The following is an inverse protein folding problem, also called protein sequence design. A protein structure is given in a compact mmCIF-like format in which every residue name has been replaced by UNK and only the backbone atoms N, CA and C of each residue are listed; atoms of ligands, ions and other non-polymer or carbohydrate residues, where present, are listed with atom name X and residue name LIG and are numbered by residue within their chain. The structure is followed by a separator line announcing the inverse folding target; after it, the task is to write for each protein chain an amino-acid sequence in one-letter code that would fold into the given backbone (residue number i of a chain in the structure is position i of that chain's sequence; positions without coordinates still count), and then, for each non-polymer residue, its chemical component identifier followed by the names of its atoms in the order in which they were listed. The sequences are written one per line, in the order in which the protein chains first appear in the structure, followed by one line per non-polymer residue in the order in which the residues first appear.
data_IF_340575283810
#
_entry.id   IF_340575283810
#
_cell.length_a   1.000
_cell.length_b   1.000
_cell.length_c   1.000
_cell.angle_alpha   90.00
_cell.angle_beta   90.00
_cell.angle_gamma   90.00
#
_symmetry.space_group_name_H-M   'P 1'
#
loop_
_entity.id
_entity.type
_entity.pdbx_description
1 polymer ?
#
# COMPACT_ATOMS: atom_id res chain seq x y z
N UNK A 1 -25.89 17.78 16.89
CA UNK A 1 -26.10 16.66 18.05
C UNK A 1 -27.33 16.67 17.14
N UNK A 2 -28.33 17.73 17.41
CA UNK A 2 -29.91 17.85 17.01
C UNK A 2 -29.89 17.26 15.52
N UNK A 3 -29.08 18.10 15.05
CA UNK A 3 -29.09 17.52 13.44
C UNK A 3 -28.67 15.95 13.46
N UNK A 4 -28.11 15.15 14.13
CA UNK A 4 -27.83 13.50 13.85
C UNK A 4 -28.91 12.71 14.55
N UNK A 5 -29.29 13.35 15.52
CA UNK A 5 -30.38 12.44 16.18
C UNK A 5 -31.99 12.47 15.32
N UNK A 6 -31.97 13.66 14.73
CA UNK A 6 -33.39 14.04 13.41
C UNK A 6 -33.30 13.10 12.24
N UNK A 7 -31.88 12.99 11.89
CA UNK A 7 -31.98 12.26 11.00
C UNK A 7 -31.74 10.67 11.40
N UNK A 8 -31.56 10.42 11.97
CA UNK A 8 -31.45 8.87 12.75
C UNK A 8 -32.82 8.82 12.81
N UNK A 9 -33.88 9.30 13.28
CA UNK A 9 -34.99 9.67 13.45
C UNK A 9 -36.11 9.00 12.33
N UNK A 10 -35.82 9.82 11.43
CA UNK A 10 -36.28 9.96 10.01
C UNK A 10 -35.65 8.59 9.35
N UNK A 11 -34.50 8.27 9.34
CA UNK A 11 -34.56 7.47 8.69
C UNK A 11 -34.58 5.96 9.36
N UNK A 12 -34.75 5.63 10.42
CA UNK A 12 -36.07 4.75 11.16
C UNK A 12 -37.46 4.57 10.96
N UNK A 13 -37.70 5.75 11.14
CA UNK A 13 -39.40 5.94 9.85
C UNK A 13 -39.21 5.73 8.48
N UNK A 14 -38.34 6.04 7.58
CA UNK A 14 -38.42 5.61 6.23
C UNK A 14 -37.92 4.00 6.39
N UNK A 15 -37.22 3.42 7.10
CA UNK A 15 -36.68 1.74 7.25
C UNK A 15 -38.16 1.04 7.70
N UNK A 16 -39.30 1.74 8.39
CA UNK A 16 -40.50 1.07 8.97
C UNK A 16 -41.28 0.98 8.14
N UNK A 17 -41.92 2.09 7.20
CA UNK A 17 -42.21 2.38 5.87
C UNK A 17 -41.98 1.31 5.03
N UNK A 18 -40.52 1.81 4.29
CA UNK A 18 -39.91 0.48 3.30
C UNK A 18 -40.24 -0.96 3.83
N UNK A 19 -40.47 -1.42 5.50
CA UNK A 19 -40.67 -2.89 5.38
C UNK A 19 -41.95 -2.68 5.43
N UNK A 20 -43.13 -2.20 5.82
CA UNK A 20 -44.68 -2.08 5.32
C UNK A 20 -44.97 -2.22 4.28
N UNK A 21 -43.92 -2.05 3.10
CA UNK A 21 -43.66 -1.63 1.95
C UNK A 21 -43.16 -3.01 1.18
N UNK A 22 -42.79 -4.13 1.77
CA UNK A 22 -42.21 -5.90 1.31
C UNK A 22 -41.04 -5.16 1.19
N UNK A 23 -40.09 -4.13 1.48
CA UNK A 23 -38.80 -3.87 1.32
C UNK A 23 -37.86 -5.09 2.51
N UNK A 24 -37.59 -6.13 2.02
CA UNK A 24 -36.81 -7.35 2.67
C UNK A 24 -35.58 -7.58 1.82
N UNK A 25 -34.57 -7.95 2.65
CA UNK A 25 -33.31 -8.59 1.70
C UNK A 25 -32.62 -9.70 3.07
N UNK A 26 -31.91 -10.56 2.21
CA UNK A 26 -31.63 -11.67 2.83
C UNK A 26 -29.72 -11.35 3.43
N UNK A 27 -29.87 -11.25 4.44
CA UNK A 27 -28.90 -11.26 5.10
C UNK A 27 -27.58 -11.44 4.50
N UNK A 28 -27.56 -13.24 4.55
CA UNK A 28 -26.40 -13.58 3.81
C UNK A 28 -26.04 -13.21 2.63
N UNK A 29 -26.93 -12.70 1.31
CA UNK A 29 -26.63 -12.17 0.38
C UNK A 29 -26.52 -10.85 0.26
N UNK A 30 -26.73 -10.42 1.28
CA UNK A 30 -26.14 -8.65 1.67
C UNK A 30 -24.69 -8.69 1.69
N UNK A 31 -24.10 -9.52 2.85
CA UNK A 31 -22.68 -10.07 2.80
C UNK A 31 -22.04 -10.19 2.07
N UNK A 32 -22.28 -11.13 1.15
CA UNK A 32 -21.99 -11.39 -0.06
C UNK A 32 -21.80 -10.57 -0.91
N UNK A 33 -22.54 -9.65 -1.48
CA UNK A 33 -22.81 -8.81 -2.24
C UNK A 33 -21.81 -7.39 -1.78
N UNK A 34 -22.27 -6.99 -1.06
CA UNK A 34 -20.79 -6.28 0.08
C UNK A 34 -19.53 -6.55 -0.31
N UNK A 35 -19.22 -8.14 0.53
CA UNK A 35 -17.68 -8.71 -0.19
C UNK A 35 -17.02 -8.21 -1.77
N UNK A 36 -18.26 -9.11 -2.59
CA UNK A 36 -18.08 -8.54 -4.02
C UNK A 36 -18.06 -7.11 -4.69
N UNK A 37 -18.38 -6.16 -4.24
CA UNK A 37 -18.58 -4.80 -4.37
C UNK A 37 -17.35 -4.07 -3.82
N UNK A 38 -16.36 -4.13 -2.77
CA UNK A 38 -15.63 -3.67 -2.21
C UNK A 38 -14.06 -4.33 -2.53
N UNK A 39 -13.01 -3.77 -2.38
CA UNK A 39 -11.80 -4.04 -2.42
C UNK A 39 -11.15 -4.71 -0.24
N UNK A 40 -12.10 -4.07 0.12
CA UNK A 40 -11.59 -3.85 1.58
C UNK A 40 -12.14 -5.29 1.97
N UNK A 41 -11.54 -5.57 3.22
CA UNK A 41 -11.89 -7.00 3.62
C UNK A 41 -13.20 -6.53 4.82
N UNK A 42 -14.34 -6.88 4.66
CA UNK A 42 -15.20 -6.89 5.28
C UNK A 42 -15.40 -8.04 6.35
N UNK A 43 -15.44 -7.48 7.72
CA UNK A 43 -15.38 -8.72 8.66
C UNK A 43 -16.90 -8.68 10.04
N UNK A 44 -17.70 -9.21 10.57
CA UNK A 44 -18.60 -9.45 11.14
C UNK A 44 -18.14 -10.54 12.10
N UNK A 45 -18.46 -9.80 13.92
CA UNK A 45 -18.59 -10.56 14.73
C UNK A 45 -20.05 -10.53 15.54
N UNK A 46 -19.82 -12.08 15.81
CA UNK A 46 -21.31 -12.17 16.74
C UNK A 46 -21.06 -12.04 18.23
N UNK A 47 -21.14 -11.07 18.76
CA UNK A 47 -20.76 -10.40 20.05
C UNK A 47 -21.31 -11.63 21.39
N UNK A 48 -22.08 -12.33 21.03
CA UNK A 48 -22.57 -13.35 22.28
C UNK A 48 -21.47 -14.53 22.01
N UNK A 49 -20.92 -14.73 21.23
CA UNK A 49 -20.26 -16.22 20.76
C UNK A 49 -19.02 -15.63 20.52
N UNK A 50 -18.47 -14.22 20.27
CA UNK A 50 -17.33 -14.03 19.75
C UNK A 50 -16.75 -14.41 18.86
N UNK A 51 -17.40 -15.27 17.71
CA UNK A 51 -16.78 -15.82 16.60
C UNK A 51 -17.04 -14.35 15.57
N UNK A 52 -15.95 -14.36 14.79
CA UNK A 52 -15.27 -13.71 13.72
C UNK A 52 -15.81 -14.21 12.42
N UNK A 53 -16.36 -13.38 11.67
CA UNK A 53 -16.59 -14.08 10.12
C UNK A 53 -15.70 -12.77 9.11
N UNK A 54 -14.76 -13.43 8.12
CA UNK A 54 -13.83 -12.81 7.17
C UNK A 54 -13.98 -13.12 5.95
N UNK A 55 -13.84 -12.30 5.05
CA UNK A 55 -14.23 -12.87 3.42
C UNK A 55 -12.85 -13.66 3.08
N UNK A 56 -13.10 -14.53 2.20
CA UNK A 56 -12.07 -15.55 1.60
C UNK A 56 -10.92 -15.13 0.53
N UNK A 57 -10.68 -13.62 0.74
CA UNK A 57 -9.42 -12.75 0.54
C UNK A 57 -8.80 -12.47 1.29
N UNK A 58 -9.02 -11.94 2.12
CA UNK A 58 -8.42 -12.08 3.92
C UNK A 58 -7.91 -13.30 4.62
N UNK A 59 -8.61 -14.60 4.27
CA UNK A 59 -8.17 -15.78 4.84
C UNK A 59 -6.78 -16.27 3.89
N UNK A 60 -7.03 -15.89 2.73
CA UNK A 60 -6.26 -16.44 1.32
C UNK A 60 -4.80 -15.64 1.71
N UNK A 61 -5.11 -14.06 1.87
CA UNK A 61 -3.90 -13.30 1.98
C UNK A 61 -2.90 -13.74 3.50
N UNK A 62 -3.64 -13.37 4.72
CA UNK A 62 -2.88 -13.73 6.03
C UNK A 62 -3.38 -14.77 6.60
N UNK A 63 -3.88 -16.28 5.53
CA UNK A 63 -3.37 -17.21 6.23
C UNK A 63 -4.19 -17.58 7.71
N UNK A 64 -5.45 -17.24 7.28
CA UNK A 64 -6.20 -17.51 8.58
C UNK A 64 -6.77 -18.99 8.69
N UNK A 65 -7.30 -19.75 9.45
CA UNK A 65 -7.85 -20.97 9.65
C UNK A 65 -9.09 -21.04 8.83
N UNK A 66 -9.61 -20.10 8.78
CA UNK A 66 -11.22 -20.20 7.98
C UNK A 66 -11.65 -18.79 7.79
N UNK A 67 -12.79 -18.89 7.03
CA UNK A 67 -14.11 -17.45 7.18
C UNK A 67 -13.97 -17.40 8.33
N UNK A 68 -14.81 -18.37 9.49
CA UNK A 68 -15.22 -18.37 10.16
C UNK A 68 -14.05 -18.74 11.48
N UNK A 69 -13.97 -17.61 12.60
CA UNK A 69 -12.59 -17.85 13.43
C UNK A 69 -13.04 -17.62 14.83
N UNK A 70 -13.19 -18.59 15.46
CA UNK A 70 -13.30 -18.66 16.93
C UNK A 70 -12.05 -17.73 17.99
N UNK A 71 -12.53 -16.90 18.52
CA UNK A 71 -11.29 -16.50 19.14
C UNK A 71 -9.91 -15.61 18.19
N UNK A 72 -10.81 -14.85 17.66
CA UNK A 72 -9.65 -13.91 16.50
C UNK A 72 -9.07 -13.25 16.95
N UNK A 73 -9.39 -12.34 18.23
CA UNK A 73 -8.61 -11.29 18.61
C UNK A 73 -7.14 -11.91 18.78
N UNK A 74 -6.62 -13.24 19.50
CA UNK A 74 -5.83 -14.10 19.63
C UNK A 74 -4.74 -14.15 18.01
N UNK A 75 -6.15 -14.96 17.05
CA UNK A 75 -5.05 -15.58 15.78
C UNK A 75 -4.94 -14.52 15.30
N UNK A 76 -5.73 -13.26 15.33
CA UNK A 76 -5.14 -12.27 14.47
C UNK A 76 -4.06 -11.24 15.64
N UNK A 77 -4.37 -10.84 16.58
CA UNK A 77 -3.08 -10.31 17.29
C UNK A 77 -1.43 -10.99 17.33
N UNK A 78 -1.32 -12.38 16.98
CA UNK A 78 -0.63 -13.31 16.38
C UNK A 78 0.25 -12.66 15.09
N UNK A 79 -0.72 -12.37 14.26
CA UNK A 79 -0.07 -11.51 13.20
C UNK A 79 0.30 -9.67 13.58
N UNK A 80 -0.15 -9.32 14.15
CA UNK A 80 -0.05 -7.83 14.10
C UNK A 80 1.89 -7.78 14.86
N UNK A 81 2.24 -6.36 14.20
CA UNK A 81 3.53 -6.13 14.06
C UNK A 81 4.07 -5.48 15.43
N UNK A 82 4.85 -6.05 16.64
CA UNK A 82 5.00 -6.03 17.83
C UNK A 82 4.70 -4.83 18.24
N UNK A 83 5.44 -3.99 17.42
CA UNK A 83 5.34 -2.20 17.79
C UNK A 83 3.97 -1.68 17.56
N UNK A 84 3.06 -2.17 16.92
CA UNK A 84 1.90 -1.81 16.86
C UNK A 84 1.03 -2.58 17.75
N UNK A 85 1.14 -3.94 18.37
CA UNK A 85 0.11 -4.60 19.01
C UNK A 85 -0.44 -3.91 20.73
N UNK A 86 0.29 -2.80 20.98
CA UNK A 86 -0.33 -1.81 21.96
C UNK A 86 -1.32 -1.47 21.76
N UNK A 87 -1.39 -0.71 20.62
CA UNK A 87 -2.41 0.49 19.67
C UNK A 87 -3.63 -0.63 19.71
N UNK A 88 -3.03 -1.66 18.70
CA UNK A 88 -4.19 -2.62 18.60
C UNK A 88 -4.84 -3.57 20.14
N UNK A 89 -4.70 -3.51 20.71
CA UNK A 89 -5.05 -4.15 22.01
C UNK A 89 -5.74 -2.99 22.59
N UNK A 90 -5.45 -2.21 22.64
CA UNK A 90 -6.16 -1.08 23.89
C UNK A 90 -7.18 -0.62 23.14
N UNK A 91 -7.23 -0.54 21.51
CA UNK A 91 -8.47 0.09 20.33
C UNK A 91 -9.43 -1.40 20.80
N UNK A 92 -9.13 -1.90 20.94
CA UNK A 92 -10.12 -3.28 20.98
C UNK A 92 -10.59 -3.89 22.74
N UNK A 93 -9.84 -3.11 23.19
CA UNK A 93 -9.98 -3.02 25.11
C UNK A 93 -11.30 -2.16 25.10
N UNK A 94 -10.83 -0.91 24.44
CA UNK A 94 -11.76 0.18 24.52
C UNK A 94 -13.38 -0.15 24.16
N UNK A 95 -13.80 -1.23 22.52
CA UNK A 95 -15.04 -1.37 22.37
C UNK A 95 -15.42 -2.52 23.57
N UNK A 96 -14.36 -3.55 23.78
CA UNK A 96 -15.25 -4.34 25.41
C UNK A 96 -14.97 -4.00 26.23
N UNK A 97 -14.43 -2.58 27.05
CA UNK A 97 -14.84 -2.14 28.04
C UNK A 97 -16.73 -1.09 28.06
N UNK A 98 -16.85 -1.01 26.54
CA UNK A 98 -18.34 -0.14 26.53
C UNK A 98 -17.97 1.13 26.47
N UNK A 99 -16.43 1.51 26.23
CA UNK A 99 -16.22 3.07 26.15
C UNK A 99 -16.21 3.82 24.88
N UNK A 100 -16.55 3.10 23.75
CA UNK A 100 -16.71 3.33 22.39
C UNK A 100 -17.33 2.33 22.17
N UNK A 101 -18.04 2.71 21.01
CA UNK A 101 -18.93 1.64 19.60
C UNK A 101 -17.93 1.72 18.77
N UNK A 102 -17.38 2.69 18.55
CA UNK A 102 -16.60 3.08 17.39
C UNK A 102 -15.17 2.03 17.45
N UNK A 103 -15.01 1.71 16.30
CA UNK A 103 -13.28 1.01 16.14
C UNK A 103 -12.69 1.80 15.41
N UNK A 104 -11.63 2.24 15.48
CA UNK A 104 -10.48 2.71 14.44
C UNK A 104 -8.98 3.03 14.93
N UNK A 105 -8.37 1.99 14.06
CA UNK A 105 -6.56 1.71 14.07
C UNK A 105 -6.11 1.15 13.31
N UNK A 106 -5.16 1.50 13.27
CA UNK A 106 -3.87 1.77 12.12
C UNK A 106 -3.13 0.81 12.64
N UNK A 107 -2.63 -0.65 11.92
CA UNK A 107 -1.77 -1.48 12.18
C UNK A 107 -1.12 -2.30 11.11
N UNK A 108 0.04 -2.65 11.24
CA UNK A 108 0.80 -3.41 10.35
C UNK A 108 0.25 -5.06 10.90
N UNK A 109 0.14 -5.49 9.30
CA UNK A 109 -0.07 -7.23 10.26
C UNK A 109 0.57 -8.73 8.98
N UNK A 110 1.08 -9.14 9.21
CA UNK A 110 1.79 -10.18 8.39
C UNK A 110 1.15 -10.56 7.73
N UNK A 111 1.67 -10.88 6.41
CA UNK A 111 0.97 -11.59 5.32
C UNK A 111 1.45 -13.27 5.16
N UNK A 112 1.06 -13.95 4.47
CA UNK A 112 1.96 -15.44 4.36
C UNK A 112 2.83 -15.53 3.63
N UNK A 113 3.41 -14.07 2.87
CA UNK A 113 4.77 -13.73 2.53
C UNK A 113 5.82 -13.74 3.00
N UNK A 114 5.23 -13.39 4.87
CA UNK A 114 6.43 -13.13 5.32
C UNK A 114 6.19 -11.18 5.42
N UNK A 115 5.93 -10.50 4.65
CA UNK A 115 5.63 -9.23 4.68
C UNK A 115 4.81 -8.56 5.30
N UNK A 116 5.05 -7.17 5.86
CA UNK A 116 4.35 -6.43 6.59
C UNK A 116 3.05 -5.91 5.95
N UNK A 117 1.76 -5.82 6.07
CA UNK A 117 0.80 -5.17 5.20
C UNK A 117 0.73 -3.57 6.29
N UNK A 118 0.68 -2.81 5.71
CA UNK A 118 -0.28 -1.71 6.41
C UNK A 118 -1.69 -1.93 6.25
N UNK A 119 -2.43 -2.11 7.76
CA UNK A 119 -3.92 -1.94 7.31
C UNK A 119 -4.92 -0.85 8.12
N UNK A 120 -5.64 -0.34 7.61
CA UNK A 120 -6.61 0.35 9.03
C UNK A 120 -8.27 -0.53 8.87
N UNK A 121 -8.37 -0.82 10.31
CA UNK A 121 -9.51 -1.62 10.47
C UNK A 121 -10.43 -0.05 10.73
N UNK A 122 -11.70 -0.18 10.66
CA UNK A 122 -12.93 0.83 11.17
C UNK A 122 -14.20 -0.60 11.83
N UNK A 123 -14.55 -0.05 12.58
CA UNK A 123 -15.67 -1.56 12.86
C UNK A 123 -16.88 -0.41 13.76
N UNK A 124 -17.89 -0.68 13.99
CA UNK A 124 -19.30 -0.24 14.57
C UNK A 124 -19.67 -1.73 15.55
N UNK A 125 -20.19 -1.09 16.54
CA UNK A 125 -20.31 -2.30 17.72
C UNK A 125 -21.67 -1.48 17.85
N UNK A 126 -23.11 -2.00 17.28
CA UNK A 126 -24.31 -2.11 17.64
C UNK A 126 -25.26 -3.27 18.78
N UNK A 127 -25.90 -2.58 19.58
CA UNK A 127 -26.30 -2.94 20.87
C UNK A 127 -27.97 -3.16 20.80
N UNK A 128 -28.47 -4.19 21.62
CA UNK A 128 -30.04 -4.32 21.59
C UNK A 128 -30.26 -3.09 22.67
N UNK A 129 -31.78 -3.44 22.39
CA UNK A 129 -32.80 -2.14 23.33
C UNK A 129 -32.72 -2.78 24.40
N UNK A 130 -31.50 -3.07 25.83
CA UNK A 130 -31.29 -3.21 26.43
C UNK A 130 -30.04 -2.98 26.70
N UNK A 131 -29.38 -2.23 25.82
CA UNK A 131 -27.43 -1.73 25.44
C UNK A 131 -26.58 -2.94 25.79
N UNK A 132 -27.17 -4.18 25.47
CA UNK A 132 -26.11 -4.99 25.57
C UNK A 132 -25.50 -5.03 23.50
N UNK A 133 -24.54 -5.41 23.75
CA UNK A 133 -23.82 -5.69 22.55
C UNK A 133 -24.38 -6.82 21.92
N UNK A 134 -24.61 -6.77 20.14
CA UNK A 134 -24.89 -8.03 19.61
C UNK A 134 -24.16 -8.17 18.61
N UNK A 135 -23.50 -7.34 17.70
CA UNK A 135 -23.05 -7.25 16.34
C UNK A 135 -21.99 -6.42 16.20
N UNK A 136 -20.59 -6.89 16.27
CA UNK A 136 -19.61 -5.98 15.27
C UNK A 136 -18.83 -6.37 13.80
N UNK A 137 -19.06 -4.90 13.07
CA UNK A 137 -19.01 -5.21 12.10
C UNK A 137 -18.13 -4.52 11.67
N UNK A 138 -17.37 -4.36 10.58
CA UNK A 138 -16.20 -3.43 10.13
C UNK A 138 -16.07 -3.76 8.80
N UNK A 139 -14.50 -3.36 8.55
CA UNK A 139 -13.90 -3.03 7.48
C UNK A 139 -12.17 -3.00 7.52
N UNK A 140 -11.89 -3.86 7.21
CA UNK A 140 -10.40 -3.48 7.05
C UNK A 140 -9.98 -3.20 5.50
N UNK A 141 -9.28 -1.97 5.61
CA UNK A 141 -8.69 -1.59 4.12
C UNK A 141 -7.29 -1.43 4.07
N UNK A 142 -6.57 -2.18 3.17
CA UNK A 142 -5.25 -2.68 3.09
C UNK A 142 -5.06 -1.05 2.63
N UNK A 143 -4.04 -0.65 3.21
CA UNK A 143 -3.60 0.61 2.98
C UNK A 143 -2.33 1.21 1.76
N UNK A 144 -1.72 0.16 1.44
CA UNK A 144 -0.66 -0.42 0.68
C UNK A 144 -1.68 -0.71 -0.68
N UNK A 145 -2.99 -1.59 -0.99
CA UNK A 145 -3.28 -1.93 -1.98
C UNK A 145 -4.09 -0.51 -2.38
N UNK A 146 -4.71 -0.18 -1.42
CA UNK A 146 -5.81 1.12 -2.21
C UNK A 146 -4.90 2.10 -2.86
N UNK A 147 -3.67 2.70 -1.88
CA UNK A 147 -2.95 3.76 -2.59
C UNK A 147 -1.70 3.32 -3.84
N UNK A 148 -1.94 3.23 -5.21
CA UNK A 148 -0.98 2.62 -6.43
C UNK A 148 -0.15 3.98 -6.67
N UNK A 149 -0.62 5.22 -6.25
CA UNK A 149 0.40 6.51 -6.21
C UNK A 149 0.55 6.86 -5.41
N UNK A 150 1.99 7.81 -5.67
CA UNK A 150 2.75 8.30 -4.27
C UNK A 150 2.09 10.18 -4.47
N UNK A 151 1.62 10.22 -2.91
CA UNK A 151 0.66 11.55 -3.08
C UNK A 151 1.94 12.96 -3.63
N UNK A 152 3.09 12.75 -3.17
CA UNK A 152 4.48 13.51 -3.84
C UNK A 152 4.22 13.99 -5.05
N UNK A 153 4.69 12.68 -5.40
CA UNK A 153 5.24 12.60 -6.90
C UNK A 153 4.23 12.33 -8.18
N UNK A 154 3.09 12.02 -7.89
CA UNK A 154 2.05 11.79 -8.51
C UNK A 154 2.14 10.27 -9.48
N UNK A 155 3.26 9.63 -9.18
CA UNK A 155 3.78 8.45 -10.01
C UNK A 155 3.38 6.79 -9.29
N UNK A 156 3.56 6.17 -9.74
CA UNK A 156 3.30 4.43 -9.31
C UNK A 156 4.15 3.92 -8.45
N UNK A 157 3.59 3.73 -7.25
CA UNK A 157 4.08 3.26 -5.76
C UNK A 157 4.52 1.48 -6.37
N UNK A 158 5.51 1.82 -5.09
CA UNK A 158 5.93 -0.22 -4.70
C UNK A 158 4.65 -1.01 -5.35
N UNK A 159 3.61 -0.84 -4.79
CA UNK A 159 2.77 -1.82 -5.03
C UNK A 159 2.14 -2.01 -6.41
N UNK A 160 2.40 -1.00 -7.00
CA UNK A 160 1.94 -1.19 -8.49
C UNK A 160 2.84 -1.66 -9.43
N UNK A 161 4.29 -1.66 -9.21
CA UNK A 161 5.40 -2.16 -8.97
C UNK A 161 5.23 -3.94 -9.53
N UNK A 162 5.52 -4.39 -7.83
CA UNK A 162 5.12 -5.47 -8.14
C UNK A 162 3.96 -5.73 -8.90
N UNK A 163 2.97 -5.64 -8.73
CA UNK A 163 1.83 -6.15 -9.83
C UNK A 163 1.95 -6.12 -11.04
N UNK A 164 3.19 -4.58 -11.80
CA UNK A 164 3.06 -4.93 -13.06
C UNK A 164 4.72 -5.83 -13.79
N UNK A 165 5.32 -6.11 -12.23
CA UNK A 165 6.48 -7.19 -12.36
C UNK A 165 5.76 -8.41 -12.85
N UNK A 166 4.85 -8.61 -12.17
CA UNK A 166 4.14 -10.56 -11.65
C UNK A 166 3.24 -10.67 -13.43
N UNK A 167 2.80 -9.11 -13.51
CA UNK A 167 1.81 -9.61 -14.73
C UNK A 167 3.07 -9.62 -16.05
N UNK A 168 4.25 -9.62 -16.15
CA UNK A 168 5.28 -9.20 -17.31
C UNK A 168 5.87 -10.85 -17.05
N UNK A 169 6.07 -11.15 -15.87
CA UNK A 169 7.23 -12.49 -15.78
C UNK A 169 6.60 -13.61 -15.60
N UNK A 170 5.86 -14.25 -16.99
CA UNK A 170 5.24 -14.99 -16.81
C UNK A 170 6.19 -16.55 -16.67
N UNK A 171 6.02 -17.39 -16.55
CA UNK A 171 6.88 -18.40 -16.26
C UNK A 171 6.58 -19.02 -17.65
N UNK A 172 5.46 -19.33 -18.09
CA UNK A 172 5.07 -19.84 -19.29
C UNK A 172 5.85 -19.39 -20.26
N UNK A 173 5.75 -18.16 -20.73
CA UNK A 173 6.65 -16.80 -21.46
C UNK A 173 7.43 -16.05 -21.12
N UNK A 174 8.86 -16.35 -20.98
CA UNK A 174 9.78 -15.77 -20.40
C UNK A 174 9.96 -14.25 -20.87
N UNK A 175 9.69 -13.19 -20.71
CA UNK A 175 9.60 -11.89 -21.52
C UNK A 175 11.19 -11.54 -20.94
N UNK A 176 11.65 -10.45 -21.72
CA UNK A 176 13.05 -10.17 -21.28
C UNK A 176 12.55 -8.77 -20.65
N UNK A 177 12.83 -8.23 -19.57
CA UNK A 177 12.34 -7.09 -18.71
C UNK A 177 14.05 -6.55 -17.63
N UNK A 178 14.10 -5.43 -17.92
CA UNK A 178 14.97 -4.51 -17.53
C UNK A 178 14.79 -3.68 -16.38
N UNK A 179 14.45 -4.30 -15.17
CA UNK A 179 14.53 -3.74 -13.81
C UNK A 179 15.76 -2.74 -13.22
N UNK A 180 15.62 -1.43 -13.42
CA UNK A 180 16.57 -0.32 -12.98
C UNK A 180 15.68 0.57 -11.28
N UNK A 181 16.74 0.30 -10.21
CA UNK A 181 16.54 1.12 -8.96
C UNK A 181 17.25 2.40 -9.08
N UNK A 182 17.27 3.57 -8.83
CA UNK A 182 17.13 4.89 -8.56
C UNK A 182 17.65 5.21 -7.52
N UNK A 183 18.58 6.37 -6.97
CA UNK A 183 18.67 6.60 -5.31
C UNK A 183 19.09 8.36 -6.21
N UNK A 184 18.48 9.15 -5.21
CA UNK A 184 18.99 10.73 -5.37
C UNK A 184 19.99 11.26 -4.37
N UNK A 185 21.35 10.76 -4.74
CA UNK A 185 22.79 11.08 -4.66
C UNK A 185 22.24 12.21 -3.30
N UNK A 186 23.19 12.02 -2.28
CA UNK A 186 23.55 13.19 -1.02
C UNK A 186 21.69 13.84 -0.50
N UNK A 187 20.08 13.30 -0.97
CA UNK A 187 19.16 14.00 -0.36
C UNK A 187 19.60 14.50 0.71
N UNK A 188 19.80 13.75 1.70
CA UNK A 188 19.87 13.70 3.28
C UNK A 188 20.68 15.37 3.01
N UNK A 189 21.58 15.52 3.06
CA UNK A 189 22.42 16.93 2.63
C UNK A 189 21.99 17.79 2.54
N UNK A 190 21.02 17.28 1.21
CA UNK A 190 19.86 18.81 0.64
C UNK A 190 19.19 19.06 1.60
N UNK A 191 18.17 18.38 2.31
CA UNK A 191 17.51 18.42 3.35
C UNK A 191 18.12 19.01 4.88
N UNK A 192 19.45 18.93 4.91
CA UNK A 192 20.03 19.55 6.24
C UNK A 192 20.41 20.82 5.98
N UNK A 193 20.57 21.33 4.57
CA UNK A 193 20.85 22.98 3.97
C UNK A 193 19.98 23.51 3.60
N UNK A 194 18.62 22.58 3.34
CA UNK A 194 17.61 23.56 3.73
C UNK A 194 16.32 23.54 4.47
N UNK A 195 15.78 22.45 3.98
CA UNK A 195 14.89 21.96 4.66
C UNK A 195 14.23 20.89 3.89
N UNK A 196 13.07 20.02 4.64
CA UNK A 196 12.17 18.88 4.58
C UNK A 196 11.19 19.62 2.79
N UNK A 197 10.94 20.40 3.14
CA UNK A 197 10.03 20.97 1.83
C UNK A 197 10.51 21.52 0.28
N UNK A 198 12.07 21.39 1.04
CA UNK A 198 12.66 21.72 -0.02
C UNK A 198 13.26 20.88 -0.69
N UNK A 199 13.64 19.30 0.09
CA UNK A 199 14.08 17.99 -0.58
C UNK A 199 12.49 17.40 -1.12
N UNK A 200 11.30 17.87 -1.05
CA UNK A 200 10.22 16.99 -1.28
C UNK A 200 10.30 17.85 -3.12
N UNK A 201 10.46 19.10 -3.09
CA UNK A 201 10.53 19.75 -4.38
C UNK A 201 11.57 18.90 -4.94
N UNK A 202 12.79 18.79 -4.32
CA UNK A 202 13.74 18.14 -5.47
C UNK A 202 13.30 16.72 -5.68
N UNK A 203 12.47 15.69 -4.93
CA UNK A 203 11.99 14.21 -5.77
C UNK A 203 11.04 14.59 -6.54
N UNK A 204 9.78 15.99 -6.50
CA UNK A 204 9.12 16.46 -7.30
C UNK A 204 9.94 16.28 -8.74
N UNK A 205 10.98 17.10 -8.75
CA UNK A 205 11.69 17.35 -9.85
C UNK A 205 12.63 16.42 -10.62
N UNK A 206 12.85 15.84 -10.20
CA UNK A 206 13.61 14.59 -10.16
C UNK A 206 12.45 13.66 -11.05
N UNK A 207 11.58 13.37 -10.00
CA UNK A 207 10.11 12.57 -11.11
C UNK A 207 9.84 13.15 -12.26
N UNK A 208 9.56 14.17 -12.76
CA UNK A 208 9.17 14.99 -13.45
C UNK A 208 10.39 14.81 -14.88
N UNK A 209 11.81 14.80 -14.70
CA UNK A 209 13.00 14.33 -15.14
C UNK A 209 12.94 13.20 -15.87
N UNK A 210 12.82 12.46 -14.71
CA UNK A 210 12.59 11.13 -14.95
C UNK A 210 11.48 10.28 -15.95
N UNK A 211 10.84 10.93 -16.09
CA UNK A 211 9.25 10.66 -16.38
C UNK A 211 9.43 11.09 -17.95
N UNK A 212 10.01 12.48 -18.19
CA UNK A 212 10.02 13.29 -19.72
C UNK A 212 10.70 12.48 -20.39
N UNK A 213 12.07 11.54 -19.90
CA UNK A 213 12.81 10.99 -20.85
C UNK A 213 12.98 9.24 -21.11
N UNK A 214 11.24 9.05 -20.41
CA UNK A 214 11.24 7.67 -20.71
C UNK A 214 10.83 7.02 -22.09
N UNK A 215 10.87 5.83 -22.56
CA UNK A 215 10.75 5.30 -23.88
C UNK A 215 8.85 4.89 -24.13
N UNK A 216 8.72 4.62 -24.80
CA UNK A 216 7.01 4.28 -24.80
C UNK A 216 6.89 2.70 -24.11
N UNK A 217 7.89 2.18 -23.79
CA UNK A 217 7.87 0.88 -23.00
C UNK A 217 8.74 0.56 -21.76
N UNK A 218 8.62 1.54 -21.18
CA UNK A 218 9.29 1.66 -19.88
C UNK A 218 7.93 2.12 -18.98
N UNK A 219 8.09 2.26 -17.73
CA UNK A 219 7.01 2.82 -16.45
C UNK A 219 8.09 3.12 -15.30
N UNK A 220 7.57 4.40 -15.10
CA UNK A 220 8.48 4.77 -13.54
C UNK A 220 7.43 4.64 -12.54
N UNK A 221 7.91 4.47 -11.16
CA UNK A 221 7.57 4.05 -9.59
C UNK A 221 8.39 4.71 -8.91
N UNK A 222 7.64 5.41 -7.94
CA UNK A 222 8.58 5.85 -6.97
C UNK A 222 7.92 5.09 -5.74
N UNK A 223 9.67 4.47 -5.03
CA UNK A 223 9.23 3.40 -4.14
C UNK A 223 9.31 3.72 -2.88
N UNK A 224 10.04 4.57 -1.80
CA UNK A 224 9.98 4.91 -0.41
C UNK A 224 11.38 6.13 -0.87
N UNK A 225 11.04 7.55 0.51
CA UNK A 225 11.59 8.55 0.27
C UNK A 225 12.50 9.00 -1.19
N UNK A 226 13.72 8.85 -1.26
CA UNK A 226 14.66 9.21 -2.16
C UNK A 226 14.97 7.94 -3.59
N UNK A 227 14.06 7.18 -3.36
CA UNK A 227 14.32 6.01 -4.13
C UNK A 227 13.31 5.94 -5.32
N UNK A 228 13.60 5.55 -6.49
CA UNK A 228 12.77 5.08 -7.75
C UNK A 228 12.81 3.89 -8.28
N UNK A 229 11.72 3.14 -9.19
CA UNK A 229 12.30 2.68 -10.12
C UNK A 229 11.69 2.54 -11.63
N UNK A 230 12.18 1.69 -12.76
CA UNK A 230 11.83 2.04 -14.26
C UNK A 230 11.77 0.18 -14.21
N UNK A 231 11.01 0.13 -14.88
CA UNK A 231 10.64 -1.08 -15.66
C UNK A 231 10.44 -0.59 -17.34
N UNK A 232 11.63 -1.73 -17.81
CA UNK A 232 12.11 -1.48 -19.57
C UNK A 232 11.19 -2.80 -20.06
N UNK A 233 10.52 -3.20 -20.91
CA UNK A 233 10.02 -3.71 -21.12
C UNK A 233 10.24 -4.35 -22.24
N UNK A 234 11.38 -5.33 -22.61
CA UNK A 234 12.01 -5.60 -24.19
C UNK A 234 12.86 -5.14 -24.33
N UNK A 235 13.74 -4.77 -22.68
CA UNK A 235 14.81 -3.75 -23.14
C UNK A 235 16.32 -4.66 -23.31
N UNK A 236 17.13 -4.68 -23.79
CA UNK A 236 18.64 -4.82 -23.26
C UNK A 236 19.09 -4.00 -22.52
N UNK A 237 20.77 -4.50 -22.20
CA UNK A 237 21.70 -3.79 -21.62
C UNK A 237 21.80 -2.30 -22.04
N UNK A 238 22.20 -2.50 -23.57
CA UNK A 238 22.62 -1.45 -23.74
C UNK A 238 21.13 -0.23 -23.56
N UNK A 239 20.30 -0.69 -23.87
CA UNK A 239 19.09 0.30 -24.14
C UNK A 239 18.56 1.09 -22.66
N UNK A 240 19.42 0.15 -21.81
CA UNK A 240 19.25 0.83 -20.05
C UNK A 240 20.28 1.84 -20.15
N UNK A 241 21.81 1.27 -20.37
CA UNK A 241 22.98 2.49 -20.43
C UNK A 241 22.25 3.33 -21.19
N UNK A 242 22.00 3.85 -22.43
CA UNK A 242 21.35 4.81 -23.13
C UNK A 242 20.55 5.54 -22.03
N UNK A 243 19.64 4.85 -21.95
CA UNK A 243 18.20 5.73 -21.04
C UNK A 243 19.09 6.19 -19.79
N UNK A 244 20.03 5.55 -18.70
CA UNK A 244 20.53 6.07 -17.92
C UNK A 244 21.64 7.29 -18.27
N UNK A 245 22.33 7.44 -19.36
CA UNK A 245 23.07 8.60 -20.04
C UNK A 245 22.17 10.12 -19.95
N UNK A 246 20.82 9.37 -21.08
CA UNK A 246 20.44 10.18 -21.07
C UNK A 246 19.74 11.46 -19.16
N UNK A 247 19.27 10.05 -19.06
CA UNK A 247 18.84 10.63 -16.97
C UNK A 247 19.93 11.47 -16.56
N UNK A 248 21.15 10.88 -16.85
CA UNK A 248 22.40 11.62 -15.96
C UNK A 248 22.64 13.30 -16.66
N UNK A 249 22.87 13.10 -17.99
CA UNK A 249 23.12 14.23 -18.61
C UNK A 249 21.92 15.45 -18.54
N UNK A 250 20.68 14.95 -18.41
CA UNK A 250 19.41 15.99 -17.87
C UNK A 250 19.79 16.09 -16.43
N UNK A 251 19.71 15.88 -15.52
CA UNK A 251 19.90 15.67 -14.23
C UNK A 251 21.10 16.43 -13.54
N UNK A 252 22.70 15.97 -14.57
CA UNK A 252 23.36 16.64 -14.20
C UNK A 252 23.83 18.26 -14.43
N UNK A 253 22.84 18.45 -15.01
CA UNK A 253 22.52 20.35 -15.18
C UNK A 253 22.42 21.22 -13.91
N UNK A 254 22.70 22.20 -14.02
CA UNK A 254 21.54 23.07 -12.85
C UNK A 254 20.42 23.21 -12.36
N UNK A 255 20.09 22.64 -11.54
CA UNK A 255 17.88 22.84 -11.68
C UNK A 255 17.82 24.09 -10.69
N UNK A 256 16.35 24.37 -10.32
CA UNK A 256 15.70 25.55 -9.98
C UNK A 256 14.74 24.94 -8.84
N UNK A 257 14.73 25.06 -7.78
CA UNK A 257 13.24 24.74 -6.84
C UNK A 257 13.29 26.24 -5.61
N UNK A 258 12.05 26.40 -5.84
CA UNK A 258 11.33 27.47 -4.83
C UNK A 258 12.62 28.91 -5.16
N UNK A 259 12.88 29.17 -6.74
CA UNK A 259 14.05 30.32 -6.96
C UNK A 259 15.55 30.04 -6.21
N UNK A 260 15.91 28.92 -6.12
CA UNK A 260 17.26 28.40 -5.40
C UNK A 260 17.79 27.22 -6.45
N UNK A 261 18.58 27.23 -6.83
CA UNK A 261 19.70 26.67 -7.53
C UNK A 261 20.12 25.32 -7.22
N UNK A 262 19.81 24.36 -7.40
CA UNK A 262 20.84 23.17 -7.16
C UNK A 262 21.12 22.05 -8.16
N UNK A 263 22.01 21.10 -7.31
CA UNK A 263 22.61 20.23 -8.21
C UNK A 263 22.38 18.56 -7.78
N UNK A 264 21.75 17.87 -8.20
CA UNK A 264 21.56 16.56 -7.97
C UNK A 264 21.71 15.29 -8.93
N UNK A 265 22.70 14.38 -8.09
CA UNK A 265 22.83 13.17 -9.16
C UNK A 265 22.18 11.74 -8.74
N UNK A 266 22.28 11.08 -9.64
CA UNK A 266 21.42 9.66 -9.61
C UNK A 266 22.23 8.25 -9.20
N UNK A 267 22.42 7.85 -8.27
CA UNK A 267 22.56 6.12 -8.57
C UNK A 267 21.83 5.19 -9.40
N UNK A 268 22.13 4.22 -9.83
CA UNK A 268 21.32 3.45 -10.48
C UNK A 268 21.74 2.32 -10.32
N UNK A 269 20.90 0.89 -9.90
CA UNK A 269 21.44 -0.70 -9.98
C UNK A 269 19.97 -1.11 -10.82
N UNK A 270 21.10 -1.63 -11.53
CA UNK A 270 20.28 -2.73 -13.17
C UNK A 270 19.85 -4.22 -12.54
N UNK A 271 19.09 -4.91 -12.94
CA UNK A 271 18.53 -6.53 -12.75
C UNK A 271 18.33 -6.67 -14.17
N UNK A 272 18.64 -8.16 -14.86
CA UNK A 272 17.83 -8.24 -16.08
C UNK A 272 17.41 -9.49 -16.24
N UNK A 273 16.11 -9.84 -16.30
CA UNK A 273 14.95 -10.94 -16.45
C UNK A 273 14.92 -11.77 -17.50
N UNK A 274 15.39 -12.33 -17.67
CA UNK A 274 15.65 -13.90 -16.59
C UNK A 274 16.90 -14.02 -16.35
N UNK A 275 18.04 -13.59 -16.65
CA UNK A 275 19.03 -13.52 -16.28
C UNK A 275 19.50 -13.08 -14.68
N UNK A 276 19.02 -12.14 -13.96
CA UNK A 276 19.35 -12.06 -12.67
C UNK A 276 18.33 -12.25 -11.88
N UNK A 277 17.18 -12.82 -12.12
CA UNK A 277 15.96 -13.33 -11.69
C UNK A 277 14.57 -13.78 -12.86
N UNK A 278 13.55 -14.45 -11.83
CA UNK A 278 12.48 -14.34 -12.66
C UNK A 278 11.57 -14.39 -11.73
N UNK A 279 11.15 -13.33 -10.67
CA UNK A 279 10.27 -12.92 -9.88
C UNK A 279 10.93 -11.22 -9.35
N UNK A 280 9.84 -10.38 -8.65
CA UNK A 280 9.99 -9.32 -8.64
C UNK A 280 11.37 -9.51 -6.89
N UNK A 281 11.59 -10.14 -6.24
CA UNK A 281 12.22 -10.51 -5.04
C UNK A 281 13.19 -10.45 -5.99
N UNK A 282 13.41 -11.41 -6.53
CA UNK A 282 14.99 -11.25 -6.95
C UNK A 282 15.23 -10.01 -7.63
N UNK A 283 15.07 -9.63 -8.35
CA UNK A 283 15.33 -8.75 -9.20
C UNK A 283 15.84 -7.52 -8.37
N UNK A 284 14.69 -7.29 -7.44
CA UNK A 284 14.96 -6.18 -6.55
C UNK A 284 16.19 -6.43 -5.72
N UNK A 285 16.32 -7.30 -5.36
CA UNK A 285 17.72 -7.83 -4.18
C UNK A 285 18.71 -7.65 -5.08
N UNK A 286 18.72 -7.48 -6.37
CA UNK A 286 19.89 -7.69 -7.41
C UNK A 286 20.27 -6.17 -7.83
N UNK A 287 19.38 -5.60 -8.19
CA UNK A 287 19.18 -4.08 -8.29
C UNK A 287 19.33 -3.25 -7.08
N UNK A 288 19.28 -3.59 -5.73
CA UNK A 288 19.91 -3.06 -4.74
C UNK A 288 20.58 -3.28 -4.23
N UNK A 289 21.48 -4.47 -4.94
CA UNK A 289 22.75 -4.78 -4.64
C UNK A 289 23.39 -4.39 -5.26
N UNK A 290 23.63 -3.74 -6.45
CA UNK A 290 23.94 -3.24 -8.12
C UNK A 290 23.83 -1.72 -7.46
N UNK A 291 22.66 -1.00 -7.18
CA UNK A 291 22.61 0.30 -6.14
C UNK A 291 23.66 0.51 -5.72
N UNK A 292 23.53 -0.56 -4.43
CA UNK A 292 24.46 -0.14 -3.09
C UNK A 292 26.05 -0.03 -3.75
N UNK A 293 26.60 -0.74 -4.99
CA UNK A 293 27.86 -0.88 -5.56
C UNK A 293 28.37 0.55 -6.00
N UNK A 294 26.89 1.01 -6.99
CA UNK A 294 27.16 2.32 -7.59
C UNK A 294 27.39 3.40 -6.41
N UNK A 295 26.53 3.45 -5.69
CA UNK A 295 26.91 4.67 -4.56
C UNK A 295 28.42 3.86 -3.67
N UNK A 296 28.55 3.30 -3.41
CA UNK A 296 30.07 2.90 -3.09
C UNK A 296 31.45 3.48 -4.46
N UNK A 297 31.08 3.14 -5.42
CA UNK A 297 32.33 3.77 -6.07
C UNK A 297 32.40 4.61 -6.34
N UNK A 298 31.46 5.74 -5.65
CA UNK A 298 31.76 7.52 -6.08
C UNK A 298 30.25 8.08 -6.66
N UNK A 299 29.45 7.34 -6.69
CA UNK A 299 27.56 7.68 -6.95
C UNK A 299 27.81 8.06 -8.30
N UNK A 300 26.55 8.97 -9.01
CA UNK A 300 25.85 8.98 -10.18
C UNK A 300 26.74 8.15 -11.25
N UNK A 301 26.56 7.18 -10.98
CA UNK A 301 26.87 5.75 -11.92
C UNK A 301 25.70 4.85 -12.02
N UNK A 302 25.78 4.14 -12.87
CA UNK A 302 24.82 2.73 -13.10
C UNK A 302 25.50 1.59 -13.24
N UNK A 303 25.49 0.54 -12.16
CA UNK A 303 26.08 -0.96 -12.19
C UNK A 303 24.95 -1.74 -12.70
#
# INVERSE_FOLDING_TARGET
EQNAVESLKQNKALMAEAKAAGFTYDTARLYDALIASTESYIYVCDMKTGVFRYPPAMVREFGLPGEVVPNAAAVWGAKVHPHDKRAFLESNQEITDGRTDRHCVEYRAQNVRGEWVWLRCRGHLERDASGQPVLFAGFITNLGKKNRIDPLTGLFNKFELESDVAGVLDPAQPHKLTFMMFDIDDLKRINSLHDRIFGDEVIRITAHHLQSLLPPNASLYRLDGDEFAILLRGASRTAAQQLFRLIRTALGSQQSAGGKKFYCTLSCGCAFAPDDGASYVELERCASYALECAKRRGKNRME
#
